data_IF_634562379058
#
_entry.id   IF_634562379058
#
_cell.length_a   1.000
_cell.length_b   1.000
_cell.length_c   1.000
_cell.angle_alpha   90.00
_cell.angle_beta   90.00
_cell.angle_gamma   90.00
#
_symmetry.space_group_name_H-M   'P 1'
#
loop_
_entity.id
_entity.type
_entity.pdbx_description
1 polymer ?
#
# COMPACT_ATOMS: atom_id res chain seq x y z
N UNK A 1 17.74 0.24 -20.25
CA UNK A 1 16.37 -0.60 -19.95
C UNK A 1 15.65 0.33 -19.66
N UNK A 2 15.01 0.92 -20.30
CA UNK A 2 13.95 2.28 -19.86
C UNK A 2 12.96 0.91 -18.99
N UNK A 3 12.44 -0.40 -19.62
CA UNK A 3 10.89 -0.63 -19.34
C UNK A 3 11.67 -1.40 -17.80
N UNK A 4 13.16 -1.73 -17.23
CA UNK A 4 13.13 -2.14 -15.93
C UNK A 4 13.02 -1.38 -15.39
N UNK A 5 13.70 -0.01 -15.62
CA UNK A 5 12.98 1.55 -14.97
C UNK A 5 11.49 1.85 -14.71
N UNK A 6 11.00 1.22 -15.48
CA UNK A 6 9.67 1.98 -15.09
C UNK A 6 8.98 0.65 -14.39
N UNK A 7 9.16 -0.86 -14.34
CA UNK A 7 8.85 -1.82 -13.49
C UNK A 7 9.19 -1.37 -12.10
N UNK A 8 10.55 -1.22 -11.84
CA UNK A 8 11.41 -0.71 -10.55
C UNK A 8 10.27 0.16 -9.81
N UNK A 9 9.49 1.08 -10.98
CA UNK A 9 8.98 2.53 -9.89
C UNK A 9 7.83 2.01 -9.59
N UNK A 10 7.26 0.88 -10.48
CA UNK A 10 6.09 0.39 -10.21
C UNK A 10 5.82 -0.30 -8.55
N UNK A 11 7.08 -1.08 -8.76
CA UNK A 11 7.42 -2.19 -7.54
C UNK A 11 7.39 -0.77 -6.33
N UNK A 12 8.58 -0.02 -6.34
CA UNK A 12 8.69 0.75 -4.99
C UNK A 12 7.63 1.85 -4.52
N UNK A 13 6.56 1.96 -5.60
CA UNK A 13 5.34 2.40 -5.42
C UNK A 13 4.14 1.38 -4.76
N UNK A 14 4.38 0.71 -4.66
CA UNK A 14 3.56 -0.18 -4.66
C UNK A 14 3.97 -0.65 -2.76
N UNK A 15 5.13 -0.72 -2.61
CA UNK A 15 5.97 -0.70 -1.32
C UNK A 15 5.76 0.28 -0.56
N UNK A 16 5.92 1.48 -0.93
CA UNK A 16 5.50 2.49 -0.34
C UNK A 16 4.29 3.02 0.50
N UNK A 17 3.04 2.38 -0.54
CA UNK A 17 1.80 2.15 -0.33
C UNK A 17 1.39 1.62 0.64
N UNK A 18 2.34 0.02 0.56
CA UNK A 18 1.68 -0.84 1.30
C UNK A 18 2.45 -0.70 2.84
N UNK A 19 3.57 0.32 2.74
CA UNK A 19 4.11 0.81 4.43
C UNK A 19 3.00 1.87 4.83
N UNK A 20 2.57 2.94 3.84
CA UNK A 20 1.98 3.87 4.17
C UNK A 20 0.37 3.20 5.15
N UNK A 21 0.10 1.66 4.29
CA UNK A 21 -1.13 1.35 4.98
C UNK A 21 -0.84 0.61 6.41
N UNK A 22 0.57 -0.12 6.53
CA UNK A 22 1.02 -1.05 7.73
C UNK A 22 0.89 0.26 8.78
N UNK A 23 1.32 1.26 8.74
CA UNK A 23 1.98 2.39 9.67
C UNK A 23 0.08 3.00 9.99
N UNK A 24 -0.44 3.20 9.31
CA UNK A 24 -2.30 3.43 9.62
C UNK A 24 -2.66 2.52 10.69
N UNK A 25 -2.51 1.41 9.99
CA UNK A 25 -3.12 -0.16 10.88
C UNK A 25 -2.29 -0.46 11.95
N UNK A 26 -1.54 -0.34 12.26
CA UNK A 26 -0.77 0.03 13.15
C UNK A 26 -0.92 1.19 14.06
N UNK A 27 -1.47 2.00 13.58
CA UNK A 27 -1.66 3.51 14.55
C UNK A 27 -2.77 3.42 15.27
N UNK A 28 -3.49 2.58 14.37
CA UNK A 28 -5.43 2.61 14.54
C UNK A 28 -5.94 1.07 14.67
N UNK A 29 -5.99 0.21 15.44
CA UNK A 29 -5.99 -0.88 15.45
C UNK A 29 -7.49 -1.08 15.20
N UNK A 30 -8.00 0.43 15.97
CA UNK A 30 -9.69 -0.55 15.47
C UNK A 30 -10.56 0.46 14.67
N UNK A 31 -9.49 1.13 13.61
CA UNK A 31 -10.22 1.95 12.59
C UNK A 31 -9.48 0.35 11.11
N UNK A 32 -8.66 -0.79 11.74
CA UNK A 32 -8.00 -1.29 10.73
C UNK A 32 -9.30 -1.63 9.75
N UNK A 33 -10.43 -1.69 9.97
CA UNK A 33 -11.31 -1.69 8.79
C UNK A 33 -11.32 -1.09 7.15
N UNK A 34 -10.27 0.10 7.08
CA UNK A 34 -10.73 0.22 6.06
C UNK A 34 -10.07 1.89 6.06
N UNK A 35 -9.10 2.52 5.44
CA UNK A 35 -8.39 3.44 4.97
C UNK A 35 -9.31 4.05 3.53
N UNK A 36 -9.61 5.22 3.79
CA UNK A 36 -9.97 6.19 2.48
C UNK A 36 -8.66 6.18 1.40
N UNK A 37 -8.63 6.11 0.27
CA UNK A 37 -8.04 5.93 -0.52
C UNK A 37 -7.31 7.69 -0.74
N UNK A 38 -8.06 8.87 -0.15
CA UNK A 38 -7.54 10.41 0.31
C UNK A 38 -6.90 10.31 1.24
N UNK A 39 -6.58 9.39 1.83
CA UNK A 39 -5.73 9.68 2.83
C UNK A 39 -4.35 9.17 3.06
N UNK A 40 -4.28 7.67 2.33
CA UNK A 40 -2.93 7.46 1.67
C UNK A 40 -2.80 8.57 0.15
N UNK A 41 -3.61 8.78 -0.43
CA UNK A 41 -2.96 10.02 -1.05
C UNK A 41 -2.01 11.51 -0.68
N UNK A 42 -2.94 11.45 0.56
CA UNK A 42 -2.15 12.65 2.04
C UNK A 42 -0.99 12.48 2.35
N UNK A 43 -0.77 11.13 2.48
CA UNK A 43 0.50 10.76 3.23
C UNK A 43 1.75 10.52 1.84
N UNK A 44 1.10 9.76 1.03
CA UNK A 44 2.19 9.48 -0.49
C UNK A 44 3.23 10.95 -0.96
N UNK A 45 4.16 10.54 -1.00
CA UNK A 45 5.04 11.63 -1.84
C UNK A 45 4.52 11.28 -3.33
N UNK A 46 3.22 10.72 -3.91
CA UNK A 46 3.15 10.64 -5.03
C UNK A 46 1.48 10.07 -5.30
N UNK A 47 0.85 11.24 -4.58
CA UNK A 47 -0.29 10.96 -4.83
C UNK A 47 -1.09 10.74 -6.14
N UNK A 48 -0.98 10.83 -7.30
CA UNK A 48 -1.49 10.21 -8.15
C UNK A 48 -1.42 8.94 -9.08
N UNK A 49 -0.02 8.35 -7.79
CA UNK A 49 -0.22 6.98 -7.87
C UNK A 49 -0.68 6.05 -7.31
N UNK A 50 -1.09 6.55 -6.04
CA UNK A 50 -1.95 5.84 -5.07
C UNK A 50 -2.56 5.06 -5.59
N UNK A 51 -3.57 5.22 -6.81
CA UNK A 51 -5.06 4.36 -7.07
C UNK A 51 -4.34 3.25 -7.96
N UNK A 52 -3.31 3.61 -8.71
CA UNK A 52 -2.72 2.27 -9.91
C UNK A 52 -1.81 0.93 -8.07
N UNK A 53 -1.03 2.08 -7.41
CA UNK A 53 -0.44 1.11 -6.55
C UNK A 53 -1.70 0.18 -5.90
N UNK A 54 -2.54 0.62 -5.24
CA UNK A 54 -4.04 -0.03 -4.52
C UNK A 54 -3.98 -0.75 -5.33
N UNK A 55 -4.57 -0.72 -6.74
CA UNK A 55 -4.95 -2.09 -7.62
C UNK A 55 -3.79 -2.86 -7.73
N UNK A 56 -2.78 -2.61 -7.55
CA UNK A 56 -1.31 -3.31 -7.89
C UNK A 56 -1.42 -4.18 -6.95
N UNK A 57 -1.38 -3.76 -5.25
CA UNK A 57 -1.73 -4.56 -4.11
C UNK A 57 -2.96 -5.67 -4.19
N UNK A 58 -4.30 -5.03 -4.91
CA UNK A 58 -5.12 -6.52 -5.32
C UNK A 58 -4.97 -6.91 -5.92
N UNK A 59 -4.12 -6.91 -7.05
CA UNK A 59 -4.39 -7.66 -8.03
C UNK A 59 -3.08 -8.84 -7.04
N UNK A 60 -2.23 -8.84 -6.38
CA UNK A 60 -1.46 -9.49 -5.59
C UNK A 60 -2.26 -9.93 -4.03
N UNK A 61 -3.04 -9.47 -3.70
CA UNK A 61 -4.24 -9.92 -2.72
C UNK A 61 -2.90 -9.34 -1.77
N UNK A 62 -2.50 -8.61 -1.28
CA UNK A 62 -2.22 -7.78 -0.45
C UNK A 62 -2.77 -6.87 0.27
N UNK A 63 -3.54 -6.56 -0.81
CA UNK A 63 -4.83 -5.35 -0.41
C UNK A 63 -6.31 -5.76 -1.03
N UNK A 64 -6.93 -5.17 -0.04
CA UNK A 64 -8.47 -5.10 -0.56
C UNK A 64 -9.52 -4.29 -0.60
N UNK A 65 -9.98 -3.92 -1.04
CA UNK A 65 -10.51 -2.76 -1.15
C UNK A 65 -12.32 -3.12 -0.42
N UNK A 66 -12.94 -2.97 0.71
CA UNK A 66 -13.93 -2.85 1.89
C UNK A 66 -15.07 -2.13 0.79
N UNK A 67 -15.33 -1.34 0.46
CA UNK A 67 -16.12 -0.66 0.12
C UNK A 67 -15.94 0.76 0.48
N UNK A 68 -16.95 1.72 -0.42
CA UNK A 68 -16.73 3.51 -0.34
C UNK A 68 -15.08 4.17 -0.21
N UNK A 69 -14.28 3.53 -1.22
CA UNK A 69 -13.42 3.90 -1.59
C UNK A 69 -12.21 3.60 0.02
N UNK A 70 -12.31 2.59 0.34
CA UNK A 70 -11.66 2.12 2.07
C UNK A 70 -10.50 1.28 1.38
N UNK A 71 -9.79 0.93 1.47
CA UNK A 71 -8.62 0.17 1.57
C UNK A 71 -8.36 0.13 2.70
N UNK A 72 -8.34 -1.99 2.52
CA UNK A 72 -7.10 -2.22 4.20
C UNK A 72 -6.67 -3.46 3.41
N UNK A 73 -4.88 -3.61 4.31
CA UNK A 73 -4.11 -4.59 4.35
C UNK A 73 -4.43 -5.93 4.34
N UNK A 74 -4.59 -7.31 3.67
CA UNK A 74 -5.34 -8.33 4.06
C UNK A 74 -3.99 -8.76 4.79
N UNK A 75 -4.05 -10.19 5.54
CA UNK A 75 -3.23 -11.14 6.35
C UNK A 75 -1.74 -11.28 5.31
N UNK A 76 -1.73 -10.87 4.25
CA UNK A 76 -0.47 -11.74 3.35
C UNK A 76 -0.23 -9.92 3.13
N UNK A 77 -0.32 -9.05 2.97
CA UNK A 77 -0.32 -7.71 3.06
C UNK A 77 0.48 -7.31 4.33
N UNK A 78 0.01 -7.51 5.28
CA UNK A 78 0.46 -7.74 6.68
C UNK A 78 2.13 -8.42 6.93
N UNK A 79 2.04 -9.29 6.68
CA UNK A 79 3.04 -10.66 6.44
C UNK A 79 4.31 -9.98 5.35
N UNK A 80 3.37 -9.34 4.24
CA UNK A 80 4.70 -8.33 3.24
C UNK A 80 5.26 -6.95 3.56
N UNK A 81 4.29 -6.88 4.48
CA UNK A 81 4.89 -4.80 4.96
C UNK A 81 5.92 -5.52 6.08
N UNK A 82 5.86 -6.17 7.17
CA UNK A 82 6.75 -6.77 7.82
C UNK A 82 7.88 -6.97 7.26
N UNK A 83 8.22 -8.09 6.23
CA UNK A 83 9.54 -8.37 5.30
C UNK A 83 9.80 -7.57 4.51
N UNK A 84 9.46 -5.82 4.48
CA UNK A 84 9.62 -4.92 3.64
C UNK A 84 10.58 -4.27 4.61
N UNK A 85 9.83 -3.65 6.15
CA UNK A 85 10.59 -3.05 7.06
C UNK A 85 11.38 -3.61 7.38
N UNK A 86 12.07 -4.76 7.06
CA UNK A 86 13.15 -5.30 8.01
C UNK A 86 14.30 -5.59 7.09
N UNK A 87 14.05 -4.93 5.79
CA UNK A 87 15.01 -5.04 4.80
C UNK A 87 15.43 -3.31 4.59
N UNK A 88 14.87 -2.66 5.04
CA UNK A 88 14.83 -1.47 5.22
C UNK A 88 15.72 -1.18 6.53
N UNK A 89 15.79 -1.69 7.39
CA UNK A 89 16.77 -1.39 8.57
C UNK A 89 18.13 -2.14 8.21
#
# INVERSE_FOLDING_TARGET
NWFRNLQNRRQLRAQAVLGDLNTLAMQHPNEARGHSSAVLRAMSTNPEGVSLALSQLKEQGLAQELGKDAWALTQAGLDEAGKTEEKEA
#
